data_IF_557619759116
#
_entry.id   IF_557619759116
#
_cell.length_a   1.000
_cell.length_b   1.000
_cell.length_c   1.000
_cell.angle_alpha   90.00
_cell.angle_beta   90.00
_cell.angle_gamma   90.00
#
_symmetry.space_group_name_H-M   'P 1'
#
loop_
_entity.id
_entity.type
_entity.pdbx_description
1 polymer ?
#
# COMPACT_ATOMS: atom_id res chain seq x y z
N UNK A 1 7.65 -2.28 23.05
CA UNK A 1 8.62 -1.97 23.66
C UNK A 1 7.90 -0.41 23.60
N UNK A 2 8.63 -0.20 25.16
CA UNK A 2 8.39 1.62 25.22
C UNK A 2 9.41 2.07 24.47
N UNK A 3 8.93 3.49 24.33
CA UNK A 3 9.98 4.80 23.47
C UNK A 3 10.45 5.17 24.09
N UNK A 4 11.57 5.19 23.56
CA UNK A 4 13.13 5.99 24.96
C UNK A 4 12.80 7.07 25.00
N UNK A 5 12.37 7.61 26.02
CA UNK A 5 12.13 9.28 26.41
C UNK A 5 13.26 10.14 26.42
N UNK A 6 14.37 9.77 26.02
CA UNK A 6 15.22 10.62 26.09
C UNK A 6 15.12 11.79 24.77
N UNK A 7 15.52 11.44 23.91
CA UNK A 7 15.22 12.41 22.47
C UNK A 7 14.11 13.56 22.85
N UNK A 8 13.13 12.96 23.36
CA UNK A 8 12.04 13.67 23.73
C UNK A 8 12.25 15.20 24.89
N UNK A 9 13.49 15.04 25.94
CA UNK A 9 13.42 15.48 26.70
C UNK A 9 13.68 16.78 26.67
N UNK A 10 14.61 17.40 25.13
CA UNK A 10 14.70 18.85 24.83
C UNK A 10 13.86 19.42 24.03
N UNK A 11 12.48 18.53 23.40
CA UNK A 11 11.51 19.01 22.40
C UNK A 11 10.77 20.13 22.96
N UNK A 12 10.53 21.15 22.29
CA UNK A 12 9.50 22.41 22.36
C UNK A 12 8.41 21.96 21.50
N UNK A 13 7.67 23.28 21.32
CA UNK A 13 6.03 22.99 20.63
C UNK A 13 6.31 23.15 19.56
N UNK A 14 7.09 23.39 18.67
CA UNK A 14 7.66 23.76 17.51
C UNK A 14 8.32 22.58 16.64
N UNK A 15 9.04 21.39 17.61
CA UNK A 15 9.30 20.28 17.41
C UNK A 15 8.10 19.34 17.21
N UNK A 16 7.27 19.41 18.47
CA UNK A 16 6.19 18.29 18.30
C UNK A 16 5.09 18.74 17.51
N UNK A 17 4.73 20.02 16.76
CA UNK A 17 4.17 20.50 15.23
C UNK A 17 4.41 19.82 14.41
N UNK A 18 6.23 19.71 14.04
CA UNK A 18 6.83 19.10 13.30
C UNK A 18 6.43 17.33 13.41
N UNK A 19 6.69 16.91 14.52
CA UNK A 19 6.13 15.19 14.13
C UNK A 19 4.82 15.16 13.99
N UNK A 20 4.03 16.10 14.55
CA UNK A 20 2.59 16.06 13.99
C UNK A 20 2.37 15.84 12.72
N UNK A 21 2.73 16.54 12.19
CA UNK A 21 2.84 17.27 10.43
C UNK A 21 3.26 15.64 10.10
N UNK A 22 4.56 15.66 10.31
CA UNK A 22 5.51 14.30 9.54
C UNK A 22 4.23 13.15 9.81
N UNK A 23 3.89 12.54 10.93
CA UNK A 23 3.06 11.80 11.03
C UNK A 23 1.43 11.63 10.04
N UNK A 24 1.15 12.90 9.86
CA UNK A 24 0.43 13.40 9.24
C UNK A 24 0.33 12.94 7.81
N UNK A 25 1.66 13.66 7.37
CA UNK A 25 1.81 13.57 5.65
C UNK A 25 2.48 11.85 5.38
N UNK A 26 2.83 10.75 6.55
CA UNK A 26 2.82 9.51 6.53
C UNK A 26 1.93 8.50 6.90
N UNK A 27 0.69 8.65 6.82
CA UNK A 27 -0.77 8.40 7.01
C UNK A 27 -0.46 7.49 8.31
N UNK A 28 0.80 7.68 9.32
CA UNK A 28 0.87 7.46 10.51
C UNK A 28 0.69 7.88 11.83
N UNK A 29 -0.52 8.62 11.76
CA UNK A 29 -0.88 9.65 12.98
C UNK A 29 -1.33 8.85 14.08
N UNK A 30 -2.15 7.88 13.78
CA UNK A 30 -2.19 7.14 15.29
C UNK A 30 -1.90 6.04 15.77
N UNK A 31 -0.61 5.92 15.40
CA UNK A 31 0.28 4.68 15.38
C UNK A 31 1.54 5.37 16.34
N UNK A 32 1.89 6.34 15.67
CA UNK A 32 2.69 7.61 16.80
C UNK A 32 1.97 8.17 17.51
N UNK A 33 0.87 8.41 17.84
CA UNK A 33 0.07 8.91 18.56
C UNK A 33 0.34 7.64 20.17
N UNK A 34 -0.24 6.47 19.78
CA UNK A 34 0.76 5.16 20.47
C UNK A 34 2.29 5.10 21.16
N UNK A 35 3.12 6.01 20.13
CA UNK A 35 4.38 6.31 21.00
C UNK A 35 4.65 7.20 21.63
N UNK A 36 3.15 8.46 21.83
CA UNK A 36 2.89 9.60 22.54
C UNK A 36 2.03 9.23 23.92
N UNK A 37 1.87 8.63 23.65
CA UNK A 37 1.28 7.38 25.07
C UNK A 37 1.62 6.86 25.72
N UNK A 38 2.64 6.30 25.44
CA UNK A 38 4.26 6.06 26.23
C UNK A 38 4.60 6.79 26.70
N UNK A 39 4.77 7.51 26.51
CA UNK A 39 6.03 8.65 26.85
C UNK A 39 5.28 9.05 28.41
N UNK A 40 6.08 9.90 29.26
CA UNK A 40 5.75 10.00 30.32
C UNK A 40 4.90 11.03 30.20
N UNK A 41 4.37 12.21 31.00
CA UNK A 41 3.26 13.13 30.81
C UNK A 41 3.91 14.47 30.57
N UNK A 42 5.15 14.60 31.62
CA UNK A 42 5.62 15.91 30.97
C UNK A 42 6.29 16.07 29.74
N UNK A 43 6.84 14.68 29.59
CA UNK A 43 7.31 14.58 27.52
C UNK A 43 6.36 14.51 26.69
N UNK A 44 4.97 14.63 26.46
CA UNK A 44 4.01 14.89 26.02
C UNK A 44 4.27 16.20 25.34
N UNK A 45 3.33 16.48 23.81
CA UNK A 45 3.01 17.42 23.20
C UNK A 45 2.05 18.70 24.14
N UNK A 46 2.32 19.94 24.02
CA UNK A 46 1.31 20.63 24.43
C UNK A 46 -0.27 20.25 24.35
N UNK A 47 -0.98 20.57 25.58
CA UNK A 47 -2.31 20.21 25.94
C UNK A 47 -3.27 20.47 24.31
N UNK A 48 -2.78 21.68 23.81
CA UNK A 48 -3.64 21.87 22.81
C UNK A 48 -3.51 21.00 21.87
N UNK A 49 -2.75 20.69 21.15
CA UNK A 49 -1.78 19.24 20.29
C UNK A 49 -2.18 18.05 20.09
N UNK A 50 -1.93 17.84 21.67
CA UNK A 50 -2.44 16.32 22.35
C UNK A 50 -3.78 16.34 22.24
N UNK A 51 -4.88 17.41 22.16
CA UNK A 51 -6.28 16.93 22.34
C UNK A 51 -6.48 16.67 20.80
N UNK A 52 -6.14 17.79 19.96
CA UNK A 52 -6.24 17.68 18.36
C UNK A 52 -5.72 16.34 17.61
N UNK A 53 -4.79 15.68 18.25
CA UNK A 53 -4.33 14.49 17.51
C UNK A 53 -4.51 13.31 18.11
N UNK A 54 -5.37 13.56 19.72
CA UNK A 54 -6.12 12.65 19.97
C UNK A 54 -7.88 12.34 19.34
N UNK A 55 -8.22 13.75 19.20
CA UNK A 55 -9.43 14.20 18.41
C UNK A 55 -9.60 13.27 16.64
N UNK A 56 -7.74 13.21 16.26
CA UNK A 56 -7.81 12.65 14.62
C UNK A 56 -7.63 10.98 14.57
N UNK A 57 -6.81 10.54 16.05
CA UNK A 57 -7.06 9.00 16.26
C UNK A 57 -8.39 8.37 16.43
N UNK A 58 -9.51 9.20 16.94
CA UNK A 58 -10.45 8.71 17.63
C UNK A 58 -11.30 8.68 15.96
N UNK A 59 -11.14 9.22 15.01
CA UNK A 59 -12.05 9.86 13.73
C UNK A 59 -11.37 8.31 12.65
N UNK A 60 -9.85 8.07 12.62
CA UNK A 60 -9.05 7.22 11.80
C UNK A 60 -9.54 5.62 12.85
N UNK A 61 -9.88 5.65 14.12
CA UNK A 61 -10.60 4.29 14.97
C UNK A 61 -12.13 4.09 13.42
N UNK A 62 -13.13 5.37 14.11
CA UNK A 62 -14.46 5.35 13.45
C UNK A 62 -14.12 5.30 12.41
N UNK A 63 -13.48 5.55 11.31
CA UNK A 63 -13.25 5.41 9.48
C UNK A 63 -13.07 3.80 9.46
N UNK A 64 -12.38 3.06 10.39
CA UNK A 64 -12.19 1.92 10.02
C UNK A 64 -13.09 0.92 10.81
N UNK A 65 -13.22 1.30 12.14
CA UNK A 65 -14.49 0.71 12.14
C UNK A 65 -15.88 0.16 11.15
N UNK A 66 -16.13 1.60 10.72
CA UNK A 66 -16.99 1.26 9.67
C UNK A 66 -16.32 0.51 8.50
N UNK A 67 -15.48 0.94 7.85
CA UNK A 67 -14.74 0.24 7.10
C UNK A 67 -14.84 -1.99 7.25
N UNK A 68 -14.46 -1.93 8.64
CA UNK A 68 -14.85 -3.12 9.03
C UNK A 68 -16.36 -4.24 9.09
N UNK A 69 -17.38 -2.92 9.61
CA UNK A 69 -18.70 -3.56 9.40
C UNK A 69 -19.39 -3.70 8.07
N UNK A 70 -18.68 -3.41 6.63
CA UNK A 70 -18.64 -3.30 5.88
C UNK A 70 -18.55 -4.46 5.12
N UNK A 71 -17.24 -5.13 5.48
CA UNK A 71 -16.81 -6.62 5.25
C UNK A 71 -17.67 -7.81 4.92
N UNK A 72 -18.60 -8.06 5.84
CA UNK A 72 -20.19 -8.83 5.49
C UNK A 72 -20.81 -8.44 4.64
N UNK A 73 -21.52 -7.32 4.63
CA UNK A 73 -21.69 -7.03 3.50
C UNK A 73 -21.14 -6.79 1.96
N UNK A 74 -19.79 -6.85 1.84
CA UNK A 74 -19.56 -6.87 0.41
C UNK A 74 -19.46 -8.37 -0.12
N UNK A 75 -18.77 -9.13 1.32
CA UNK A 75 -17.97 -11.00 1.20
C UNK A 75 -19.30 -11.65 1.09
N UNK A 76 -20.31 -11.75 2.14
CA UNK A 76 -21.23 -12.35 1.77
C UNK A 76 -21.99 -12.54 0.44
N UNK A 77 -23.14 -11.56 0.02
CA UNK A 77 -23.34 -11.99 -1.51
C UNK A 77 -22.20 -12.53 -2.11
N UNK A 78 -21.34 -11.98 -2.59
CA UNK A 78 -20.30 -12.42 -3.32
C UNK A 78 -19.77 -14.10 -3.23
N UNK A 79 -19.96 -14.74 -1.82
CA UNK A 79 -19.91 -15.82 -1.41
C UNK A 79 -21.00 -16.35 -2.01
N UNK A 80 -22.09 -16.11 -1.52
CA UNK A 80 -23.66 -16.62 -2.18
C UNK A 80 -23.76 -17.52 -3.57
N UNK A 81 -23.37 -16.02 -4.52
CA UNK A 81 -23.20 -16.17 -5.93
C UNK A 81 -22.16 -16.49 -6.18
N UNK A 82 -21.20 -17.47 -5.46
CA UNK A 82 -20.27 -18.87 -5.47
C UNK A 82 -19.07 -18.29 -5.74
N UNK A 83 -18.55 -16.61 -5.85
CA UNK A 83 -17.02 -16.22 -6.11
C UNK A 83 -16.16 -16.47 -4.81
N UNK A 84 -15.29 -16.30 -4.94
CA UNK A 84 -14.19 -16.63 -3.35
C UNK A 84 -12.98 -14.85 -3.39
N UNK A 85 -14.06 -13.97 -3.04
CA UNK A 85 -13.27 -12.99 -2.45
C UNK A 85 -12.13 -12.91 -1.67
N UNK A 86 -11.09 -12.15 -2.36
CA UNK A 86 -9.47 -12.47 -1.15
C UNK A 86 -9.78 -11.00 -0.81
N UNK A 87 -9.97 -10.40 -0.26
CA UNK A 87 -9.04 -9.05 0.78
C UNK A 87 -7.90 -8.79 0.14
N UNK A 88 -7.66 -7.91 -0.38
CA UNK A 88 -5.97 -7.08 -0.33
C UNK A 88 -5.72 -6.22 0.72
N UNK A 89 -4.09 -6.06 0.72
CA UNK A 89 -4.21 -5.11 2.00
C UNK A 89 -5.07 -4.29 3.03
N UNK A 90 -5.18 -3.41 2.95
CA UNK A 90 -6.16 -2.71 4.50
C UNK A 90 -6.11 -3.04 5.56
N UNK A 91 -7.28 -3.93 6.01
CA UNK A 91 -7.55 -4.38 7.22
C UNK A 91 -7.44 -5.65 7.57
N UNK A 92 -6.60 -6.47 6.39
CA UNK A 92 -5.68 -7.09 6.31
C UNK A 92 -4.23 -7.44 6.66
N UNK A 93 -4.22 -6.14 6.92
CA UNK A 93 -2.55 -5.77 7.00
C UNK A 93 -3.12 -5.66 8.24
N UNK A 94 -4.09 -4.27 8.51
CA UNK A 94 -4.40 -3.91 9.92
C UNK A 94 -4.27 -5.16 11.41
N UNK A 95 -4.60 -6.10 10.91
CA UNK A 95 -4.97 -7.14 11.98
C UNK A 95 -3.03 -7.29 12.36
N UNK A 96 -2.02 -6.97 11.79
CA UNK A 96 -0.68 -7.48 12.66
C UNK A 96 -0.35 -5.91 13.37
N UNK A 97 -1.14 -5.03 13.59
CA UNK A 97 -0.55 -3.91 14.12
C UNK A 97 -1.39 -4.23 15.76
N UNK A 98 -0.86 -3.58 16.29
CA UNK A 98 -1.19 -3.90 18.13
C UNK A 98 -2.67 -3.39 17.67
N UNK A 99 -2.65 -2.22 17.58
CA UNK A 99 -4.17 -2.10 16.95
C UNK A 99 -4.37 -1.77 16.20
N UNK A 100 -4.99 -2.74 15.19
CA UNK A 100 -5.79 -2.99 14.16
C UNK A 100 -6.28 -1.24 13.51
N UNK A 101 -6.95 -0.60 14.68
CA UNK A 101 -8.31 0.51 14.27
C UNK A 101 -7.01 1.63 13.66
N UNK A 102 -5.78 1.47 14.69
CA UNK A 102 -4.55 2.65 14.12
C UNK A 102 -3.99 2.57 13.20
N UNK A 103 -4.04 1.30 12.02
CA UNK A 103 -3.43 0.99 10.81
C UNK A 103 -4.51 1.98 9.70
N UNK A 104 -4.32 3.65 9.47
CA UNK A 104 -5.18 4.32 8.65
C UNK A 104 -5.03 3.66 7.53
N UNK A 105 -6.48 2.72 7.54
CA UNK A 105 -7.41 2.29 5.60
C UNK A 105 -8.01 3.50 4.82
N UNK A 106 -8.56 3.22 3.75
CA UNK A 106 -8.53 4.02 2.85
C UNK A 106 -10.02 3.36 2.55
N UNK A 107 -10.02 2.66 2.03
CA UNK A 107 -10.37 1.40 1.00
C UNK A 107 -10.66 -0.01 1.27
N UNK A 108 -12.01 -0.32 0.51
CA UNK A 108 -11.76 -2.19 0.45
C UNK A 108 -11.78 -2.83 -0.98
N UNK A 109 -10.80 -3.48 -0.87
CA UNK A 109 -10.03 -3.75 -1.98
C UNK A 109 -9.90 -5.34 -2.60
N UNK A 110 -10.99 -5.85 -3.13
CA UNK A 110 -11.71 -7.04 -3.05
C UNK A 110 -10.57 -7.52 -4.43
N UNK A 111 -9.90 -8.57 -4.84
CA UNK A 111 -9.48 -9.48 -5.59
C UNK A 111 -10.77 -10.59 -5.87
N UNK A 112 -11.07 -10.79 -6.97
CA UNK A 112 -12.31 -11.99 -7.66
C UNK A 112 -12.09 -12.25 -8.59
N UNK A 113 -10.80 -12.01 -9.45
CA UNK A 113 -10.59 -12.30 -11.05
C UNK A 113 -11.15 -12.02 -12.13
N UNK A 114 -10.96 -12.83 -12.85
CA UNK A 114 -11.39 -11.53 -14.41
C UNK A 114 -12.90 -11.97 -14.92
N UNK A 115 -13.39 -13.46 -14.57
CA UNK A 115 -14.61 -13.94 -14.82
C UNK A 115 -15.34 -13.15 -13.47
N UNK A 116 -14.74 -13.00 -12.46
CA UNK A 116 -16.02 -12.82 -11.58
C UNK A 116 -15.71 -11.39 -10.87
N UNK A 117 -15.05 -10.98 -11.54
CA UNK A 117 -14.99 -9.00 -11.24
C UNK A 117 -16.52 -8.65 -11.60
N UNK A 118 -17.01 -9.39 -13.13
CA UNK A 118 -18.48 -8.07 -13.76
C UNK A 118 -19.98 -8.82 -13.09
N UNK A 119 -19.67 -9.82 -12.22
CA UNK A 119 -20.89 -10.52 -11.22
C UNK A 119 -20.93 -10.15 -9.92
N UNK A 120 -19.61 -9.20 -9.45
CA UNK A 120 -19.61 -8.99 -8.24
C UNK A 120 -19.59 -7.48 -8.32
N UNK A 121 -19.31 -6.72 -9.43
CA UNK A 121 -19.99 -5.50 -10.12
C UNK A 121 -21.21 -5.48 -10.05
N UNK A 122 -22.26 -6.38 -10.56
CA UNK A 122 -23.19 -6.27 -10.78
C UNK A 122 -24.62 -6.50 -9.01
N UNK A 123 -23.34 -7.10 -8.49
CA UNK A 123 -23.76 -7.03 -7.25
C UNK A 123 -24.00 -6.33 -5.84
N UNK A 124 -23.03 -5.20 -6.39
CA UNK A 124 -23.05 -4.12 -5.59
C UNK A 124 -23.91 -3.35 -6.25
N UNK A 125 -23.67 -3.14 -7.49
CA UNK A 125 -24.83 -2.21 -7.60
C UNK A 125 -26.08 -2.66 -7.42
N UNK A 126 -27.06 -3.78 -7.47
CA UNK A 126 -28.37 -3.94 -6.85
C UNK A 126 -28.40 -3.69 -5.97
N UNK A 127 -27.48 -4.12 -4.81
CA UNK A 127 -27.33 -3.71 -3.44
C UNK A 127 -27.39 -2.12 -2.89
N UNK A 128 -27.05 -1.02 -4.32
CA UNK A 128 -27.03 0.18 -4.03
C UNK A 128 -25.88 0.88 -4.29
N UNK A 129 -25.04 0.35 -4.31
CA UNK A 129 -23.82 0.85 -4.64
C UNK A 129 -23.41 2.43 -5.46
N UNK A 130 -22.73 3.19 -5.58
CA UNK A 130 -22.75 4.15 -7.11
C UNK A 130 -21.44 3.34 -7.53
N UNK A 131 -21.47 3.76 -9.01
CA UNK A 131 -20.33 3.40 -9.49
C UNK A 131 -19.39 4.54 -9.39
N UNK A 132 -18.12 4.39 -9.14
CA UNK A 132 -16.89 5.70 -8.79
C UNK A 132 -16.01 5.71 -10.30
N UNK A 133 -16.17 6.39 -10.82
CA UNK A 133 -15.31 7.00 -11.80
C UNK A 133 -15.67 5.73 -13.57
N UNK A 134 -14.52 5.75 -14.16
CA UNK A 134 -14.11 4.94 -15.33
C UNK A 134 -13.84 3.78 -14.36
N UNK A 135 -14.30 2.72 -15.28
CA UNK A 135 -13.69 1.61 -14.80
C UNK A 135 -12.39 1.31 -15.34
N UNK A 136 -11.24 1.07 -14.67
CA UNK A 136 -9.93 0.66 -15.01
C UNK A 136 -9.70 -0.78 -15.95
N UNK A 137 -8.09 -0.92 -16.61
CA UNK A 137 -8.50 -2.64 -17.10
C UNK A 137 -8.07 -3.27 -15.99
N UNK A 138 -8.01 -3.06 -14.41
CA UNK A 138 -7.35 -3.94 -12.89
C UNK A 138 -8.43 -3.64 -12.17
N UNK A 139 -9.42 -2.65 -12.10
CA UNK A 139 -10.56 -2.83 -11.27
C UNK A 139 -11.45 -1.47 -12.00
N UNK A 140 -12.88 -2.04 -10.86
CA UNK A 140 -13.88 -1.23 -10.63
C UNK A 140 -13.95 -0.47 -9.31
N UNK A 141 -14.19 0.77 -9.34
CA UNK A 141 -14.60 1.28 -8.01
C UNK A 141 -16.20 1.96 -7.76
N UNK A 142 -16.70 1.64 -6.63
CA UNK A 142 -17.72 1.95 -5.75
C UNK A 142 -17.80 2.80 -4.85
N UNK A 143 -18.85 3.72 -4.63
CA UNK A 143 -19.36 4.11 -3.24
C UNK A 143 -20.22 2.84 -2.58
N UNK A 144 -20.50 2.50 -1.54
CA UNK A 144 -21.43 1.51 -0.84
C UNK A 144 -21.58 1.91 0.52
N UNK A 145 -22.68 2.46 0.84
CA UNK A 145 -22.77 3.06 1.97
C UNK A 145 -21.34 4.26 2.74
N UNK A 146 -21.00 4.51 2.06
CA UNK A 146 -20.33 5.69 1.83
C UNK A 146 -18.60 4.94 2.45
N UNK A 147 -18.26 3.86 1.94
CA UNK A 147 -16.84 3.30 1.83
C UNK A 147 -16.62 2.89 0.26
N UNK A 148 -15.42 3.10 0.03
CA UNK A 148 -15.25 3.02 -1.13
C UNK A 148 -14.33 1.64 -1.45
N UNK A 149 -14.98 1.33 -2.43
CA UNK A 149 -14.73 -0.34 -2.49
C UNK A 149 -14.38 -0.58 -4.54
N UNK A 150 -12.92 -1.20 -4.30
CA UNK A 150 -12.34 -1.60 -5.28
C UNK A 150 -12.47 -2.82 -5.84
N UNK A 151 -13.48 -3.28 -6.66
CA UNK A 151 -13.35 -5.10 -7.11
C UNK A 151 -12.23 -5.26 -8.41
N UNK A 152 -11.28 -5.98 -7.88
CA UNK A 152 -9.85 -5.97 -8.72
C UNK A 152 -10.37 -7.58 -9.50
N UNK A 153 -9.49 -7.20 -11.02
CA UNK A 153 -9.57 -8.64 -11.97
C UNK A 153 -8.18 -8.88 -12.08
N UNK A 154 -7.35 -7.77 -11.46
CA UNK A 154 -5.91 -7.74 -11.22
C UNK A 154 -5.51 -7.63 -9.93
N UNK A 155 -4.54 -8.46 -9.46
CA UNK A 155 -4.05 -7.59 -8.20
C UNK A 155 -3.32 -6.37 -8.50
N UNK A 156 -2.15 -6.83 -9.07
CA UNK A 156 -1.11 -6.08 -9.68
C UNK A 156 -0.54 -5.82 -10.78
N UNK A 157 0.13 -4.95 -11.60
CA UNK A 157 0.87 -5.52 -12.30
C UNK A 157 2.36 -4.44 -12.34
N UNK A 158 3.49 -5.45 -12.76
CA UNK A 158 4.69 -4.32 -13.41
C UNK A 158 5.33 -4.49 -14.14
N UNK A 159 6.04 -3.49 -14.46
CA UNK A 159 6.58 -3.25 -16.11
C UNK A 159 7.59 -3.95 -16.41
N UNK A 160 8.62 -4.54 -15.94
CA UNK A 160 9.47 -5.54 -16.62
C UNK A 160 8.23 -7.09 -16.60
N UNK A 161 8.35 -7.12 -18.18
CA UNK A 161 6.80 -8.39 -18.85
C UNK A 161 7.71 -9.59 -17.89
N UNK A 162 8.66 -10.07 -17.88
CA UNK A 162 9.13 -11.61 -17.48
C UNK A 162 8.14 -11.36 -16.18
N UNK A 163 9.17 -10.57 -14.73
CA UNK A 163 8.85 -10.49 -13.27
C UNK A 163 6.89 -10.17 -13.72
N UNK A 164 6.73 -9.83 -14.51
CA UNK A 164 5.18 -9.71 -14.21
C UNK A 164 4.06 -11.04 -14.35
N UNK A 165 4.78 -11.90 -16.02
CA UNK A 165 4.50 -12.88 -16.51
C UNK A 165 4.64 -13.89 -14.74
N UNK A 166 5.80 -13.97 -14.25
CA UNK A 166 5.69 -14.87 -13.15
C UNK A 166 4.97 -14.45 -11.95
N UNK A 167 4.68 -13.35 -11.80
CA UNK A 167 3.73 -12.82 -10.63
C UNK A 167 2.76 -13.09 -10.50
N UNK A 168 1.78 -12.96 -12.25
CA UNK A 168 0.61 -13.36 -12.44
C UNK A 168 0.42 -15.02 -12.89
N UNK A 169 1.60 -15.77 -12.81
CA UNK A 169 1.33 -16.72 -12.61
C UNK A 169 1.29 -17.52 -11.00
N UNK A 170 1.91 -16.72 -10.11
CA UNK A 170 1.40 -17.19 -8.94
C UNK A 170 0.32 -17.10 -8.20
N UNK A 171 -0.17 -16.01 -8.74
CA UNK A 171 -1.56 -15.85 -8.54
C UNK A 171 -2.79 -16.93 -8.89
N UNK A 172 -2.42 -17.33 -9.59
CA UNK A 172 -3.12 -18.44 -10.60
C UNK A 172 -2.81 -20.23 -9.44
N UNK A 173 -1.86 -19.85 -9.42
CA UNK A 173 -1.06 -21.14 -8.24
C UNK A 173 -1.79 -20.83 -7.16
N UNK A 174 -2.42 -20.02 -6.42
CA UNK A 174 -2.82 -20.26 -5.15
C UNK A 174 -4.21 -19.58 -5.02
N UNK A 175 -4.81 -18.66 -6.43
CA UNK A 175 -6.21 -18.82 -6.19
C UNK A 175 -7.02 -19.29 -6.90
N UNK A 176 -8.51 -19.80 -6.50
CA UNK A 176 -9.13 -19.40 -5.37
C UNK A 176 -8.74 -20.65 -4.44
N UNK A 177 -8.24 -21.71 -4.01
CA UNK A 177 -8.19 -22.49 -3.68
C UNK A 177 -7.69 -22.07 -1.86
N UNK A 178 -6.40 -21.50 -2.39
CA UNK A 178 -5.71 -21.72 -0.76
C UNK A 178 -5.09 -20.33 -0.04
N UNK A 179 -6.36 -19.27 -0.42
CA UNK A 179 -6.27 -18.36 0.78
C UNK A 179 -6.22 -18.67 1.89
N UNK A 180 -5.50 -18.46 2.74
CA UNK A 180 -5.45 -17.50 4.15
C UNK A 180 -6.62 -17.25 4.72
N UNK A 181 -8.03 -17.92 5.80
CA UNK A 181 -9.26 -17.31 6.19
C UNK A 181 -8.47 -16.72 7.69
N UNK A 182 -8.67 -15.57 7.55
CA UNK A 182 -8.77 -14.55 9.15
C UNK A 182 -9.72 -13.94 9.47
N UNK A 183 -9.94 -14.10 10.89
CA UNK A 183 -10.97 -13.60 11.53
C UNK A 183 -10.95 -11.63 11.28
N UNK A 184 -11.69 -10.92 10.94
CA UNK A 184 -11.60 -9.97 11.45
C UNK A 184 -13.07 -8.57 11.78
N UNK A 185 -12.94 -8.13 12.81
CA UNK A 185 -14.22 -8.03 13.69
C UNK A 185 -15.36 -9.07 13.36
N UNK A 186 -14.74 -10.20 13.89
CA UNK A 186 -15.96 -11.27 14.28
C UNK A 186 -16.15 -11.43 12.77
N UNK A 187 -15.54 -11.51 11.69
CA UNK A 187 -16.20 -11.86 10.32
C UNK A 187 -14.79 -12.41 9.91
N UNK A 188 -15.27 -13.90 9.10
CA UNK A 188 -14.12 -14.50 8.53
C UNK A 188 -13.84 -13.85 7.06
N UNK A 189 -12.41 -13.27 6.90
CA UNK A 189 -12.10 -13.03 5.29
C UNK A 189 -11.18 -13.80 5.00
N UNK A 190 -11.13 -14.20 3.60
CA UNK A 190 -10.23 -14.62 3.30
C UNK A 190 -8.73 -13.51 2.73
N UNK A 191 -7.78 -13.87 2.64
CA UNK A 191 -6.43 -13.34 2.50
C UNK A 191 -5.52 -14.28 1.42
N UNK A 192 -4.68 -13.38 1.02
CA UNK A 192 -3.88 -14.08 0.60
C UNK A 192 -2.63 -14.93 0.46
N UNK A 193 -1.97 -16.61 0.52
CA UNK A 193 -0.85 -17.27 1.25
C UNK A 193 -0.13 -15.89 1.98
N UNK A 194 0.49 -16.51 2.93
CA UNK A 194 1.27 -15.23 3.53
C UNK A 194 2.17 -15.33 3.49
N UNK A 195 3.12 -16.30 2.54
CA UNK A 195 4.40 -15.65 1.75
C UNK A 195 4.38 -14.85 0.57
N UNK A 196 2.98 -15.37 -0.16
CA UNK A 196 2.37 -14.47 -1.02
C UNK A 196 2.51 -13.24 -1.27
N UNK A 197 1.76 -12.68 0.12
CA UNK A 197 1.51 -11.64 0.50
C UNK A 197 2.15 -10.93 0.98
N UNK A 198 3.54 -11.00 1.82
CA UNK A 198 4.44 -10.61 2.05
C UNK A 198 5.23 -10.35 0.53
N UNK A 199 5.28 -10.99 -0.51
CA UNK A 199 6.03 -10.61 -1.66
C UNK A 199 5.10 -8.94 -2.45
N UNK A 200 3.51 -9.53 -2.29
CA UNK A 200 2.32 -8.53 -2.42
C UNK A 200 2.55 -7.45 -1.95
N UNK A 201 2.44 -7.11 -0.58
CA UNK A 201 2.38 -5.67 0.45
C UNK A 201 3.75 -4.81 -0.27
N UNK A 202 5.00 -5.70 -0.57
CA UNK A 202 6.12 -4.90 -1.00
C UNK A 202 6.18 -4.34 -2.20
N UNK A 203 5.19 -5.39 -3.43
CA UNK A 203 5.34 -5.29 -4.48
C UNK A 203 4.32 -3.66 -5.08
N UNK A 204 3.04 -3.70 -4.03
CA UNK A 204 2.19 -2.65 -4.09
C UNK A 204 3.14 -1.60 -3.17
N UNK A 205 3.54 -1.67 -2.49
CA UNK A 205 4.44 0.18 -1.80
C UNK A 205 5.43 0.47 -2.54
N UNK A 206 5.86 -0.55 -3.56
CA UNK A 206 7.08 -0.41 -4.51
C UNK A 206 6.31 0.05 -5.68
N UNK A 207 5.57 0.07 -6.66
CA UNK A 207 4.51 0.17 -8.15
C UNK A 207 4.31 1.69 -7.42
N UNK A 208 3.80 1.87 -5.83
CA UNK A 208 3.74 3.21 -5.53
C UNK A 208 4.55 4.29 -5.56
N UNK A 209 6.02 3.75 -4.89
CA UNK A 209 6.67 4.83 -4.91
C UNK A 209 7.69 4.72 -5.85
N UNK A 210 7.65 3.75 -7.49
CA UNK A 210 7.80 4.18 -8.60
C UNK A 210 7.14 5.38 -9.66
N UNK A 211 6.20 5.40 -9.18
CA UNK A 211 4.99 6.00 -9.77
C UNK A 211 4.88 7.59 -9.46
N UNK A 212 4.38 7.66 -7.78
CA UNK A 212 4.36 9.03 -7.53
C UNK A 212 4.77 9.06 -6.09
N UNK A 213 5.58 8.29 -5.42
CA UNK A 213 6.07 8.05 -3.74
C UNK A 213 4.79 7.21 -3.08
N UNK A 214 5.56 7.03 -1.93
CA UNK A 214 4.72 6.37 -0.62
C UNK A 214 5.26 6.95 0.55
N UNK A 215 4.41 6.82 1.74
CA UNK A 215 4.46 7.06 3.06
C UNK A 215 5.37 6.22 4.16
N UNK A 216 5.60 6.54 4.72
CA UNK A 216 6.33 5.08 5.89
C UNK A 216 5.22 4.28 6.46
N UNK A 217 4.45 4.76 5.91
CA UNK A 217 2.94 3.62 6.63
C UNK A 217 3.19 2.57 5.63
N UNK A 218 3.61 2.77 4.29
CA UNK A 218 3.57 1.26 3.65
C UNK A 218 4.83 0.43 3.56
N UNK A 219 6.12 0.99 3.63
CA UNK A 219 7.00 0.19 4.57
C UNK A 219 6.85 -0.40 5.90
N UNK A 220 6.40 0.38 7.03
CA UNK A 220 5.67 -0.19 8.02
C UNK A 220 4.43 -1.43 7.81
N UNK A 221 3.61 -1.39 7.00
CA UNK A 221 2.84 -2.01 6.56
C UNK A 221 3.15 -3.90 6.14
N UNK A 222 5.06 -3.43 6.01
CA UNK A 222 5.50 -4.84 5.08
C UNK A 222 6.46 -5.11 6.47
N UNK A 223 6.79 -4.43 7.06
CA UNK A 223 7.96 -4.41 8.40
C UNK A 223 6.88 -5.36 9.36
N UNK A 224 4.88 -4.69 9.08
CA UNK A 224 4.50 -5.35 10.91
C UNK A 224 4.29 -6.85 9.98
N UNK A 225 4.05 -7.36 8.77
CA UNK A 225 3.66 -8.63 8.02
C UNK A 225 4.83 -9.67 8.52
N UNK A 226 6.14 -8.99 8.10
CA UNK A 226 7.03 -9.56 8.79
C UNK A 226 7.79 -10.14 9.88
N UNK A 227 7.61 -9.23 10.65
CA UNK A 227 7.68 -9.47 12.27
C UNK A 227 6.44 -10.24 13.30
N UNK A 228 5.55 -10.57 12.11
CA UNK A 228 4.32 -10.67 13.20
C UNK A 228 4.26 -12.27 12.60
N UNK A 229 4.45 -12.58 11.20
CA UNK A 229 4.27 -13.66 10.45
C UNK A 229 5.76 -14.67 9.98
N UNK A 230 6.75 -14.05 10.82
CA UNK A 230 8.35 -14.68 9.85
C UNK A 230 8.18 -16.14 10.48
N UNK A 231 7.58 -17.04 11.34
CA UNK A 231 7.79 -18.35 11.29
C UNK A 231 6.46 -18.72 10.38
N UNK A 232 6.12 -18.50 9.84
CA UNK A 232 4.89 -18.77 8.70
C UNK A 232 5.53 -18.52 7.22
N UNK A 233 6.09 -17.47 7.03
CA UNK A 233 7.01 -17.19 5.68
C UNK A 233 7.68 -18.43 5.64
N UNK A 234 7.80 -18.64 4.54
CA UNK A 234 9.18 -19.50 3.51
C UNK A 234 9.98 -18.35 3.00
N UNK A 235 10.81 -17.88 3.85
CA UNK A 235 11.84 -17.11 3.20
C UNK A 235 12.01 -17.49 2.26
N UNK A 236 13.29 -18.74 1.96
CA UNK A 236 13.87 -19.22 0.52
C UNK A 236 12.77 -19.26 -0.51
N UNK A 237 11.53 -19.39 -0.36
CA UNK A 237 10.64 -19.19 -1.08
C UNK A 237 10.51 -17.65 -1.44
N UNK A 238 10.26 -16.69 -0.77
CA UNK A 238 9.92 -15.37 -0.75
C UNK A 238 10.89 -15.01 -1.48
N UNK A 239 12.39 -15.43 -1.24
CA UNK A 239 13.53 -14.80 -1.74
C UNK A 239 13.71 -15.23 -3.12
N UNK A 240 13.18 -16.20 -3.66
CA UNK A 240 13.04 -16.85 -4.97
C UNK A 240 11.77 -15.52 -6.00
N UNK A 241 11.07 -15.76 -4.92
CA UNK A 241 10.07 -14.49 -5.90
C UNK A 241 10.30 -13.25 -5.79
N UNK A 242 11.57 -12.44 -5.06
CA UNK A 242 11.88 -11.62 -5.13
C UNK A 242 12.80 -11.49 -6.23
N UNK A 243 13.77 -12.27 -6.75
CA UNK A 243 14.76 -12.36 -7.75
C UNK A 243 13.63 -12.80 -9.38
N UNK A 244 12.76 -13.44 -9.02
CA UNK A 244 12.21 -13.80 -10.16
C UNK A 244 11.37 -12.62 -10.93
N UNK A 245 10.79 -11.68 -9.69
CA UNK A 245 10.29 -10.91 -10.11
C UNK A 245 11.26 -9.47 -10.47
N UNK A 246 12.21 -9.47 -10.13
CA UNK A 246 13.32 -8.68 -10.54
C UNK A 246 13.16 -7.66 -9.61
N UNK A 247 13.24 -7.75 -8.30
CA UNK A 247 12.52 -6.79 -7.54
C UNK A 247 13.51 -7.04 -5.90
N UNK A 248 14.59 -8.10 -6.47
CA UNK A 248 15.17 -8.53 -4.62
C UNK A 248 16.17 -7.06 -4.37
N UNK A 249 16.53 -6.28 -5.10
CA UNK A 249 17.79 -5.34 -4.23
C UNK A 249 16.81 -3.87 -3.95
N UNK A 250 15.58 -3.74 -4.65
CA UNK A 250 14.56 -2.61 -4.01
C UNK A 250 14.38 -3.18 -2.55
N UNK A 251 13.96 -4.43 -1.86
CA UNK A 251 13.02 -5.16 -1.42
C UNK A 251 14.51 -4.98 0.03
N UNK A 252 15.58 -5.07 -0.62
CA UNK A 252 17.07 -5.49 0.48
C UNK A 252 16.81 -3.89 1.02
N UNK A 253 16.82 -2.86 0.22
CA UNK A 253 16.85 -1.52 0.43
C UNK A 253 15.88 -0.77 1.26
N UNK A 254 14.27 -2.00 1.22
CA UNK A 254 13.02 -1.33 2.01
C UNK A 254 13.41 -2.27 3.35
N UNK A 255 14.27 -3.47 3.18
CA UNK A 255 14.30 -3.92 4.36
C UNK A 255 15.40 -3.48 4.97
N UNK A 256 16.39 -2.48 4.77
CA UNK A 256 17.21 -1.59 5.39
C UNK A 256 16.46 -0.82 6.59
N UNK A 257 15.46 -0.39 5.65
CA UNK A 257 14.48 0.85 6.53
C UNK A 257 14.05 -0.29 7.77
N UNK A 258 13.14 -1.57 7.30
CA UNK A 258 12.47 -1.95 8.13
C UNK A 258 14.00 -2.18 9.93
N UNK A 259 14.86 -2.77 9.40
CA UNK A 259 15.94 -3.06 10.39
C UNK A 259 16.26 -2.05 11.06
N UNK A 260 16.66 -0.95 10.30
CA UNK A 260 17.42 0.05 11.18
C UNK A 260 16.68 0.89 11.85
N UNK A 261 15.28 1.32 11.29
CA UNK A 261 14.67 2.52 12.48
C UNK A 261 13.01 1.81 12.10
N UNK A 262 12.88 0.60 11.71
CA UNK A 262 11.37 0.25 12.72
C UNK A 262 11.74 -0.89 13.25
N UNK A 263 13.20 -1.21 13.31
CA UNK A 263 13.02 -2.24 14.28
C UNK A 263 13.10 -3.75 14.54
N UNK A 264 12.58 -4.25 13.28
CA UNK A 264 12.71 -5.46 12.64
C UNK A 264 14.03 -6.36 12.90
N UNK A 265 13.91 -7.38 13.58
CA UNK A 265 15.41 -8.61 13.95
C UNK A 265 15.50 -8.52 11.80
N UNK A 266 16.64 -8.49 11.51
CA UNK A 266 17.20 -8.95 10.14
C UNK A 266 17.05 -10.47 10.09
N UNK A 267 16.70 -10.96 11.01
CA UNK A 267 16.80 -12.87 10.65
C UNK A 267 15.26 -13.11 10.03
N UNK A 268 14.30 -11.87 10.33
CA UNK A 268 13.04 -11.87 9.69
C UNK A 268 13.15 -11.90 8.55
N UNK A 269 14.18 -10.91 7.82
CA UNK A 269 14.04 -10.91 6.43
C UNK A 269 14.71 -11.96 6.12
N UNK A 270 14.19 -12.61 4.83
CA UNK A 270 14.67 -13.44 3.41
C UNK A 270 16.03 -13.82 3.16
N UNK A 271 17.02 -12.31 3.20
CA UNK A 271 18.14 -11.92 3.04
C UNK A 271 18.46 -11.17 3.93
N UNK A 272 19.85 -10.80 3.58
CA UNK A 272 20.60 -9.46 4.51
C UNK A 272 20.92 -8.45 3.87
N UNK A 273 20.33 -7.00 4.62
CA UNK A 273 20.46 -5.89 4.42
C UNK A 273 22.14 -5.21 4.20
N UNK A 274 23.20 -5.70 4.69
CA UNK A 274 24.44 -5.37 4.63
C UNK A 274 24.76 -4.60 3.03
N UNK A 275 25.32 -3.51 2.67
CA UNK A 275 25.55 -2.90 1.27
C UNK A 275 24.22 -2.38 1.49
N UNK A 276 23.21 -2.04 1.70
CA UNK A 276 22.11 -1.34 1.53
C UNK A 276 22.22 0.59 2.33
N UNK A 277 22.96 0.76 3.29
CA UNK A 277 22.92 1.50 3.82
C UNK A 277 22.60 2.90 2.91
N UNK A 278 23.48 3.01 1.77
CA UNK A 278 23.00 4.52 1.19
C UNK A 278 22.02 4.42 0.28
N UNK A 279 21.50 3.30 0.06
CA UNK A 279 20.77 2.93 -0.73
C UNK A 279 19.03 2.83 -0.28
N UNK A 280 19.25 2.93 1.10
CA UNK A 280 18.18 2.44 2.16
C UNK A 280 17.94 4.34 2.44
N UNK A 281 18.97 4.93 2.84
CA UNK A 281 18.80 6.17 3.22
C UNK A 281 18.28 6.83 1.78
N UNK A 282 18.47 6.84 0.66
CA UNK A 282 18.29 7.42 -0.43
C UNK A 282 16.63 6.97 -0.72
N UNK A 283 16.44 6.41 -0.61
CA UNK A 283 14.94 5.33 -0.01
C UNK A 283 14.27 6.43 1.27
N UNK A 284 14.49 6.40 2.14
CA UNK A 284 14.27 7.04 3.29
C UNK A 284 14.00 8.89 3.22
N UNK A 285 14.90 9.15 2.47
CA UNK A 285 14.94 10.59 2.27
C UNK A 285 13.38 11.00 1.31
N UNK A 286 13.35 10.01 0.14
CA UNK A 286 12.11 10.13 -0.26
C UNK A 286 10.73 10.12 -0.54
N UNK A 287 11.00 8.85 0.72
CA UNK A 287 9.77 8.37 1.34
C UNK A 287 9.14 10.15 2.33
N UNK A 288 10.08 10.67 2.36
CA UNK A 288 10.22 11.76 3.76
C UNK A 288 9.18 12.93 2.61
N UNK A 289 10.08 13.16 2.01
CA UNK A 289 10.12 14.51 0.84
C UNK A 289 8.63 14.47 0.04
N UNK A 290 8.21 12.90 -0.34
CA UNK A 290 7.07 12.67 -0.86
C UNK A 290 5.55 12.65 -0.17
N UNK A 291 6.01 12.21 1.14
CA UNK A 291 4.75 11.32 1.98
C UNK A 291 3.81 10.78 0.98
N UNK A 292 2.38 10.27 1.64
CA UNK A 292 1.81 9.28 1.51
C UNK A 292 1.17 9.39 -0.09
N UNK A 293 1.18 8.33 -0.84
CA UNK A 293 1.45 8.72 -2.42
C UNK A 293 1.54 10.21 -3.24
N UNK A 294 2.77 10.23 -2.86
CA UNK A 294 3.25 11.54 -3.60
C UNK A 294 2.43 13.08 -3.23
N UNK A 295 1.42 13.01 -2.55
CA UNK A 295 0.45 14.09 -2.34
C UNK A 295 1.24 14.99 -1.37
N UNK A 296 2.26 15.28 -0.74
CA UNK A 296 2.99 16.17 -0.59
C UNK A 296 4.14 16.73 -0.77
N UNK A 297 4.80 15.69 -1.96
CA UNK A 297 5.82 16.22 -2.84
C UNK A 297 6.17 18.21 -3.36
N UNK A 298 6.54 18.70 -2.46
CA UNK A 298 6.69 20.18 -2.58
C UNK A 298 7.21 20.29 -4.17
N UNK A 299 8.51 19.56 -4.86
CA UNK A 299 8.97 19.20 -6.26
C UNK A 299 8.58 19.27 -7.37
N UNK A 300 6.67 18.83 -6.93
CA UNK A 300 5.96 18.30 -8.38
C UNK A 300 5.37 20.15 -8.50
N UNK A 301 6.15 20.36 -10.02
CA UNK A 301 5.11 21.48 -10.77
C UNK A 301 3.30 21.02 -10.99
N UNK A 302 2.75 22.17 -10.58
CA UNK A 302 1.36 21.78 -11.28
C UNK A 302 0.98 21.30 -12.40
N UNK A 303 0.12 20.51 -13.05
CA UNK A 303 0.06 19.88 -14.22
C UNK A 303 -0.53 20.96 -15.46
N UNK A 304 0.01 20.54 -16.73
CA UNK A 304 -0.24 21.90 -17.33
C UNK A 304 -1.84 21.65 -17.97
N UNK A 305 -2.57 22.66 -18.30
CA UNK A 305 -3.78 22.48 -18.84
C UNK A 305 -3.61 22.03 -20.29
N UNK A 306 -4.59 21.34 -20.54
CA UNK A 306 -4.88 20.50 -22.20
C UNK A 306 -4.23 19.17 -21.86
N UNK A 307 -4.84 18.40 -22.68
CA UNK A 307 -4.89 16.80 -22.81
C UNK A 307 -3.36 16.31 -23.18
N UNK A 308 -2.95 16.56 -24.00
CA UNK A 308 -1.52 16.50 -24.87
C UNK A 308 -0.74 17.06 -24.00
N UNK A 309 -0.92 18.27 -23.04
CA UNK A 309 0.83 19.10 -22.76
C UNK A 309 0.72 18.08 -21.05
N UNK A 310 -0.37 17.70 -20.70
CA UNK A 310 -0.39 17.31 -19.37
C UNK A 310 0.40 15.56 -19.59
N UNK A 311 -0.72 14.86 -20.65
CA UNK A 311 0.26 13.60 -20.59
C UNK A 311 1.45 13.54 -21.18
N UNK A 312 2.40 14.73 -21.75
CA UNK A 312 3.76 14.70 -21.54
C UNK A 312 4.28 15.35 -20.34
N UNK A 313 3.77 16.03 -19.98
CA UNK A 313 4.05 16.80 -18.30
C UNK A 313 4.37 15.44 -17.52
N UNK A 314 3.41 14.21 -17.25
CA UNK A 314 3.06 12.96 -16.94
C UNK A 314 4.32 12.34 -16.94
N UNK A 315 4.48 11.97 -18.35
CA UNK A 315 5.36 10.70 -19.34
C UNK A 315 7.05 11.71 -18.52
N UNK A 316 7.35 12.82 -18.64
CA UNK A 316 8.57 13.15 -18.81
C UNK A 316 9.04 13.20 -17.23
N UNK A 317 8.05 13.75 -15.92
CA UNK A 317 8.20 13.54 -14.77
C UNK A 317 7.93 12.14 -14.43
N UNK A 318 6.99 10.76 -15.01
CA UNK A 318 7.29 9.81 -14.54
C UNK A 318 8.76 9.42 -14.82
N UNK A 319 9.36 9.07 -16.04
CA UNK A 319 10.90 9.43 -17.26
C UNK A 319 11.57 9.39 -16.19
N UNK A 320 11.87 10.55 -15.37
CA UNK A 320 12.30 11.41 -14.93
C UNK A 320 12.93 10.79 -13.50
N UNK A 321 11.57 10.39 -12.60
CA UNK A 321 11.30 10.05 -11.45
C UNK A 321 11.99 8.15 -11.86
N UNK A 322 11.97 7.40 -12.61
CA UNK A 322 12.06 6.48 -12.77
C UNK A 322 13.77 5.98 -12.82
N UNK A 323 14.20 6.87 -13.83
CA UNK A 323 15.44 7.02 -13.98
C UNK A 323 16.83 7.31 -12.91
N UNK A 324 15.79 8.04 -11.99
CA UNK A 324 16.65 8.94 -10.64
C UNK A 324 16.28 7.51 -9.79
N UNK A 325 15.33 6.30 -10.36
CA UNK A 325 15.16 5.27 -8.98
C UNK A 325 15.90 3.91 -9.86
N UNK A 326 16.07 4.23 -10.47
CA UNK A 326 17.18 2.81 -11.52
C UNK A 326 17.91 1.97 -10.37
N UNK A 327 18.31 2.29 -9.92
CA UNK A 327 19.32 2.04 -8.51
C UNK A 327 18.90 1.46 -7.49
N UNK A 328 17.13 1.36 -7.54
CA UNK A 328 16.49 0.07 -6.57
C UNK A 328 16.05 -1.11 -7.41
N UNK A 329 15.46 -0.86 -9.02
CA UNK A 329 15.36 -1.62 -9.56
C UNK A 329 15.22 -1.02 -11.24
N UNK A 330 16.20 -1.87 -11.50
CA UNK A 330 16.98 -1.05 -13.21
C UNK A 330 15.89 -1.79 -14.32
N UNK A 331 15.64 -3.15 -14.18
CA UNK A 331 14.49 -3.65 -15.30
C UNK A 331 13.46 -3.10 -15.43
N UNK A 332 12.69 -2.65 -13.92
CA UNK A 332 11.69 -1.87 -13.51
C UNK A 332 11.50 -0.64 -14.63
N UNK A 333 13.06 0.29 -13.78
CA UNK A 333 12.74 1.57 -14.31
C UNK A 333 13.60 1.82 -16.43
N UNK A 334 13.58 0.44 -16.92
CA UNK A 334 14.16 0.39 -18.44
C UNK A 334 12.43 0.29 -19.36
N UNK A 335 11.66 -0.67 -18.11
CA UNK A 335 10.25 -1.08 -19.13
C UNK A 335 8.96 0.24 -18.70
N UNK A 336 9.62 1.08 -17.50
CA UNK A 336 8.89 1.96 -17.38
C UNK A 336 7.83 2.79 -18.58
N UNK A 337 9.05 3.43 -19.10
CA UNK A 337 8.77 4.81 -20.19
C UNK A 337 7.77 3.56 -21.33
N UNK A 338 8.43 2.43 -21.60
CA UNK A 338 7.66 1.70 -22.49
C UNK A 338 5.84 1.33 -22.29
N UNK A 339 5.55 0.88 -20.57
CA UNK A 339 4.57 0.72 -20.34
C UNK A 339 3.70 1.77 -20.51
N UNK A 340 4.07 2.89 -20.04
CA UNK A 340 3.41 4.17 -20.15
C UNK A 340 2.86 4.94 -21.71
N UNK A 341 3.56 4.62 -22.58
CA UNK A 341 3.39 4.76 -24.23
C UNK A 341 2.45 3.83 -24.42
N UNK A 342 2.65 2.16 -23.91
CA UNK A 342 1.80 1.43 -24.68
C UNK A 342 0.34 1.57 -23.96
N UNK A 343 0.41 2.03 -22.66
CA UNK A 343 -1.06 2.33 -22.06
C UNK A 343 -1.40 3.56 -22.73
N UNK A 344 -1.27 4.78 -22.93
CA UNK A 344 -1.57 5.53 -24.03
C UNK A 344 -2.01 5.41 -25.06
N UNK A 345 -1.46 4.68 -26.00
CA UNK A 345 -1.74 4.18 -27.29
C UNK A 345 -2.71 3.24 -26.89
N UNK A 346 -2.87 2.13 -26.32
CA UNK A 346 -4.23 1.45 -26.27
C UNK A 346 -5.82 2.09 -25.43
N UNK A 347 -5.45 3.06 -24.31
CA UNK A 347 -6.66 3.72 -23.97
C UNK A 347 -7.28 4.54 -25.59
N UNK A 348 -5.53 5.31 -26.21
CA UNK A 348 -7.07 6.24 -27.81
C UNK A 348 -7.23 4.94 -28.73
N UNK A 349 -7.08 3.88 -28.64
CA UNK A 349 -7.46 2.42 -29.74
C UNK A 349 -9.09 2.41 -29.35
N UNK A 350 -9.13 2.33 -27.74
CA UNK A 350 -10.66 1.89 -27.38
C UNK A 350 -11.20 3.07 -27.19
N UNK A 351 -10.87 4.40 -27.41
CA UNK A 351 -11.53 5.22 -27.27
C UNK A 351 -12.03 5.72 -28.84
N UNK A 352 -11.33 5.33 -29.54
CA UNK A 352 -11.88 5.60 -31.28
C UNK A 352 -12.63 4.41 -31.62
N UNK A 353 -12.37 3.15 -31.01
CA UNK A 353 -13.42 1.87 -31.44
C UNK A 353 -14.66 2.31 -30.56
N UNK A 354 -14.67 2.88 -29.76
CA UNK A 354 -15.96 3.28 -29.07
C UNK A 354 -16.85 3.85 -29.68
N UNK A 355 -16.19 5.26 -30.58
CA UNK A 355 -16.80 6.36 -31.35
C UNK A 355 -17.67 5.76 -32.54
N UNK A 356 -17.40 4.58 -33.45
CA UNK A 356 -17.38 4.16 -34.21
C UNK A 356 -18.57 3.17 -34.22
#
# INVERSE_FOLDING_TARGET
TPVDPTPFSSMNSADWEEIYQLARTQALLAITFDGVLSLPAELRPPRPLYLQWAAKVVQIEQSNLRLNEELPEVFMPYREAGLHPILLKGQGIATHYINPLHRQCGDIDVYIGKEGQPIANNILLRHGAEAEGEASDKHASYSFHGVHIENHRIILRINNPAGNRYFQRLIQEWYPQHAETREIHEYPVSLPPVTFNALYIFMHAFVHFLNSGIGLRQVCDWTRLLATRHEDIDKLLLEKYFRKVGLLRAAKAFGYIAVHYLGLPEDNLPFSVKGMERVGEILLDDIFATGNFGQHDARIKPRPKGYWAGKWHTFCRATKRCMKLRKFAPNEALWYPVTLIKGTVTIQINKFAARN
#
